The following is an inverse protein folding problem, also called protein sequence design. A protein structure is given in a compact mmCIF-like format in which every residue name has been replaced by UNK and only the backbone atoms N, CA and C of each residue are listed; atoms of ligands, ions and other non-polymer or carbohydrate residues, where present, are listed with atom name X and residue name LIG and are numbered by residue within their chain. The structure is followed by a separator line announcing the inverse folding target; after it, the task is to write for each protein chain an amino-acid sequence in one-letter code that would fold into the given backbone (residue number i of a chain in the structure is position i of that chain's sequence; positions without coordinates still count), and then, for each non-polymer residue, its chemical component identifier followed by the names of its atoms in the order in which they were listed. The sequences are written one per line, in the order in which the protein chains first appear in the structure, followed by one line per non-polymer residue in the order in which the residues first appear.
data_IF_057308401128
#
_entry.id   IF_057308401128
#
_cell.length_a   1.000
_cell.length_b   1.000
_cell.length_c   1.000
_cell.angle_alpha   90.00
_cell.angle_beta   90.00
_cell.angle_gamma   90.00
#
_symmetry.space_group_name_H-M   'P 1'
#
loop_
_entity.id
_entity.type
_entity.pdbx_description
1 polymer ?
#
# COMPACT_ATOMS: atom_id res chain seq x y z
N UNK A 1 -14.99 2.06 21.32
CA UNK A 1 -14.17 0.97 20.60
C UNK A 1 -13.97 1.38 19.15
N UNK A 2 -12.58 1.63 18.85
CA UNK A 2 -11.91 1.44 17.75
C UNK A 2 -12.70 0.40 16.65
N UNK A 3 -13.08 0.55 15.46
CA UNK A 3 -13.69 -0.33 14.84
C UNK A 3 -13.12 -0.90 14.17
N UNK A 4 -12.55 -2.34 13.79
CA UNK A 4 -11.20 -3.26 13.13
C UNK A 4 -11.84 -2.20 11.96
N UNK A 5 -10.62 -2.23 11.54
CA UNK A 5 -10.47 -2.07 10.00
C UNK A 5 -10.28 -3.52 9.18
N UNK A 6 -11.17 -3.27 8.28
CA UNK A 6 -11.74 -4.36 7.31
C UNK A 6 -10.85 -4.41 6.59
N UNK A 7 -10.07 -5.39 6.01
CA UNK A 7 -8.78 -5.99 5.52
C UNK A 7 -8.72 -6.64 4.26
N UNK A 8 -9.08 -6.67 3.23
CA UNK A 8 -8.91 -8.07 2.25
C UNK A 8 -8.41 -9.69 2.63
N UNK A 9 -8.27 -10.57 2.29
CA UNK A 9 -7.22 -11.62 2.79
C UNK A 9 -7.68 -12.20 3.41
N UNK A 10 -8.31 -12.20 4.05
CA UNK A 10 -9.14 -12.76 5.37
C UNK A 10 -9.55 -14.35 5.27
N UNK A 11 -9.01 -15.28 4.37
CA UNK A 11 -9.26 -16.30 3.82
C UNK A 11 -9.40 -17.19 5.07
N UNK A 12 -8.50 -17.21 6.04
CA UNK A 12 -8.67 -18.14 7.43
C UNK A 12 -9.83 -17.89 8.40
N UNK A 13 -10.27 -16.57 8.30
CA UNK A 13 -11.38 -16.35 9.03
C UNK A 13 -12.77 -16.74 8.34
N UNK A 14 -12.49 -16.73 6.38
CA UNK A 14 -13.84 -17.15 6.23
C UNK A 14 -13.78 -18.84 6.33
N UNK A 15 -12.68 -19.16 5.99
CA UNK A 15 -12.76 -20.72 6.02
C UNK A 15 -12.78 -21.65 7.18
N UNK A 16 -12.73 -20.18 8.50
CA UNK A 16 -13.01 -21.48 10.02
C UNK A 16 -14.87 -21.07 10.22
N UNK A 17 -15.29 -19.90 9.68
CA UNK A 17 -16.59 -19.59 9.71
C UNK A 17 -17.56 -20.46 8.84
N UNK A 18 -17.29 -20.80 7.86
CA UNK A 18 -17.86 -21.42 6.41
C UNK A 18 -17.62 -22.83 6.37
N UNK A 19 -16.56 -23.04 6.69
CA UNK A 19 -16.06 -24.73 6.61
C UNK A 19 -15.40 -24.64 5.25
N UNK A 20 -14.70 -25.53 4.85
CA UNK A 20 -14.39 -25.76 3.58
C UNK A 20 -12.36 -25.91 3.91
N UNK A 21 -11.79 -26.11 2.87
CA UNK A 21 -10.04 -26.09 2.64
C UNK A 21 -9.67 -25.05 1.48
N UNK A 22 -8.65 -24.02 1.99
CA UNK A 22 -8.05 -23.54 1.06
C UNK A 22 -8.11 -23.13 -0.57
N UNK A 23 -8.00 -24.25 -0.74
CA UNK A 23 -8.15 -24.82 -2.01
C UNK A 23 -9.26 -24.72 -3.04
N UNK A 24 -10.60 -24.63 -1.87
CA UNK A 24 -12.52 -24.59 -2.20
C UNK A 24 -12.50 -23.01 -2.35
N UNK A 25 -11.64 -22.37 -2.01
CA UNK A 25 -12.05 -21.03 -1.67
C UNK A 25 -11.36 -19.98 -3.12
N UNK A 26 -12.40 -19.08 -3.91
CA UNK A 26 -11.65 -18.02 -4.32
C UNK A 26 -11.85 -16.73 -3.77
N UNK A 27 -10.49 -16.35 -3.49
CA UNK A 27 -10.46 -15.01 -2.62
C UNK A 27 -10.33 -14.21 -3.51
N UNK A 28 -11.65 -13.57 -3.63
CA UNK A 28 -11.36 -11.54 -4.83
C UNK A 28 -11.90 -10.43 -4.06
N UNK A 29 -11.03 -10.25 -2.62
CA UNK A 29 -11.51 -9.37 -1.86
C UNK A 29 -10.45 -8.36 -1.99
N UNK A 30 -9.06 -8.55 -2.61
CA UNK A 30 -8.11 -7.86 -3.07
C UNK A 30 -7.50 -8.11 -4.43
N UNK A 31 -7.09 -7.01 -4.66
CA UNK A 31 -6.88 -6.26 -6.01
C UNK A 31 -5.67 -7.54 -6.63
N UNK A 32 -5.45 -8.52 -5.86
CA UNK A 32 -3.91 -9.04 -5.98
C UNK A 32 -3.84 -10.06 -7.23
N UNK A 33 -3.04 -9.30 -8.53
CA UNK A 33 -2.42 -9.95 -9.45
C UNK A 33 -2.56 -11.54 -9.16
N UNK A 34 -3.22 -12.39 -9.77
CA UNK A 34 -3.25 -14.08 -10.04
C UNK A 34 -2.00 -14.37 -10.37
N UNK A 35 -1.98 -13.69 -11.57
CA UNK A 35 -0.27 -13.99 -11.87
C UNK A 35 0.57 -13.25 -11.35
N UNK A 36 1.53 -13.87 -10.65
CA UNK A 36 2.60 -13.55 -9.97
C UNK A 36 3.95 -13.00 -10.31
N UNK A 37 4.63 -11.99 -10.43
CA UNK A 37 5.45 -11.83 -11.36
C UNK A 37 6.49 -12.51 -11.09
N UNK A 38 7.62 -12.93 -12.14
CA UNK A 38 8.87 -13.65 -12.41
C UNK A 38 9.97 -13.00 -11.40
N UNK A 39 10.34 -13.31 -10.65
CA UNK A 39 11.56 -12.85 -10.03
C UNK A 39 12.78 -13.04 -10.24
N UNK A 40 13.60 -12.76 -10.85
CA UNK A 40 14.98 -12.95 -10.81
C UNK A 40 15.91 -13.71 -10.08
N UNK A 41 16.60 -14.82 -10.04
CA UNK A 41 17.45 -14.81 -8.84
C UNK A 41 17.96 -13.46 -8.38
N UNK A 42 18.06 -13.47 -7.40
CA UNK A 42 17.95 -12.11 -6.45
C UNK A 42 19.72 -12.47 -5.89
N UNK A 43 21.06 -12.20 -5.94
CA UNK A 43 22.09 -12.02 -5.26
C UNK A 43 22.11 -12.04 -3.80
N UNK A 44 22.82 -13.10 -3.26
CA UNK A 44 22.30 -13.41 -1.51
C UNK A 44 22.72 -12.19 -0.93
N UNK A 45 23.49 -11.22 -1.07
CA UNK A 45 24.29 -10.55 -0.40
C UNK A 45 22.67 -9.02 -0.43
N UNK A 46 21.84 -9.35 -1.51
CA UNK A 46 20.87 -7.94 -0.92
C UNK A 46 19.89 -8.66 -0.06
N UNK A 47 20.01 -9.65 0.63
CA UNK A 47 19.35 -10.39 2.03
C UNK A 47 20.22 -10.20 2.98
N UNK A 48 21.38 -9.72 3.15
CA UNK A 48 22.21 -9.90 4.66
C UNK A 48 22.53 -8.63 3.90
N UNK A 49 22.57 -7.43 3.77
CA UNK A 49 23.21 -6.24 3.86
C UNK A 49 22.33 -5.31 3.47
N UNK A 50 22.51 -3.89 4.44
CA UNK A 50 21.43 -2.98 4.47
C UNK A 50 22.01 -2.24 3.06
N UNK A 51 20.44 -1.50 2.51
CA UNK A 51 20.54 -0.78 1.17
C UNK A 51 21.56 0.49 1.65
N UNK A 52 22.40 0.83 0.55
CA UNK A 52 23.25 2.02 0.94
C UNK A 52 22.51 3.01 -0.06
N UNK A 53 22.84 4.38 -0.02
CA UNK A 53 22.75 5.75 -0.46
C UNK A 53 22.77 5.52 -2.11
N UNK A 54 23.65 4.70 -2.60
CA UNK A 54 24.00 4.37 -4.16
C UNK A 54 22.64 3.23 -4.23
N UNK A 55 22.00 2.23 -3.55
CA UNK A 55 21.23 1.40 -4.08
C UNK A 55 19.73 2.35 -4.20
N UNK A 56 19.75 2.90 -3.22
CA UNK A 56 18.72 4.04 -3.47
C UNK A 56 18.27 5.01 -4.36
N UNK A 57 19.26 5.67 -4.09
CA UNK A 57 19.44 6.47 -5.67
C UNK A 57 19.07 5.75 -6.89
N UNK A 58 19.70 4.49 -7.28
CA UNK A 58 19.62 3.38 -8.67
C UNK A 58 18.11 3.22 -8.57
N UNK A 59 17.56 2.51 -6.91
CA UNK A 59 16.05 2.28 -7.49
C UNK A 59 15.23 3.66 -7.92
N UNK A 60 15.24 4.78 -7.67
CA UNK A 60 14.51 5.86 -7.91
C UNK A 60 14.69 5.93 -9.38
N UNK A 61 16.10 6.53 -9.76
CA UNK A 61 16.36 6.23 -11.36
C UNK A 61 15.75 5.22 -12.32
N UNK A 62 15.88 4.14 -11.80
CA UNK A 62 15.16 2.76 -12.54
C UNK A 62 13.43 3.01 -12.76
N UNK A 63 13.21 3.41 -11.76
CA UNK A 63 11.76 3.49 -11.26
C UNK A 63 11.36 5.15 -12.24
N UNK A 64 12.19 5.85 -12.14
CA UNK A 64 11.66 6.54 -13.09
C UNK A 64 11.90 7.22 -14.16
N UNK A 65 12.68 5.98 -15.20
CA UNK A 65 12.81 5.70 -16.42
C UNK A 65 11.85 5.04 -16.78
N UNK A 66 11.43 3.87 -15.60
CA UNK A 66 10.19 3.38 -16.51
C UNK A 66 8.99 3.52 -16.37
N UNK A 67 8.64 4.20 -15.65
CA UNK A 67 7.14 5.25 -15.28
C UNK A 67 7.23 6.68 -15.87
N UNK A 68 8.12 6.92 -16.81
CA UNK A 68 8.87 8.62 -17.49
C UNK A 68 8.46 9.40 -16.97
N UNK A 69 9.07 9.34 -15.76
CA UNK A 69 8.85 10.47 -14.90
C UNK A 69 9.62 11.74 -15.31
N UNK A 70 9.75 13.03 -15.50
CA UNK A 70 10.18 13.76 -15.68
C UNK A 70 11.71 14.22 -14.88
N UNK A 71 12.76 14.54 -15.43
CA UNK A 71 14.13 14.83 -14.78
C UNK A 71 14.22 15.88 -13.49
N UNK A 72 12.75 16.54 -13.69
CA UNK A 72 12.58 17.48 -12.36
C UNK A 72 12.09 17.20 -11.24
N UNK A 73 11.24 16.21 -11.39
CA UNK A 73 10.22 15.74 -10.52
C UNK A 73 11.22 14.94 -9.21
N UNK A 74 10.43 14.81 -8.22
CA UNK A 74 10.75 14.33 -6.97
C UNK A 74 10.53 12.65 -6.98
N UNK A 75 10.72 11.91 -6.60
CA UNK A 75 10.16 10.27 -6.35
C UNK A 75 10.95 10.14 -5.10
N UNK A 76 10.02 9.21 -4.47
CA UNK A 76 9.79 8.80 -2.69
C UNK A 76 9.93 7.28 -2.55
N UNK A 77 10.46 6.44 -2.43
CA UNK A 77 10.18 4.79 -1.86
C UNK A 77 10.27 4.89 -1.00
N UNK A 78 9.36 4.01 -0.73
CA UNK A 78 8.87 3.57 0.95
C UNK A 78 8.37 1.92 0.73
N UNK A 79 8.46 1.62 2.29
CA UNK A 79 8.00 0.13 2.44
C UNK A 79 6.19 -0.15 2.56
N UNK A 80 6.02 -0.02 0.74
CA UNK A 80 4.49 0.05 0.79
C UNK A 80 3.79 1.18 1.10
N UNK A 81 2.78 1.40 0.27
CA UNK A 81 1.78 2.57 0.17
C UNK A 81 0.85 2.84 1.31
N UNK A 82 0.66 1.86 2.31
CA UNK A 82 0.30 2.20 3.80
C UNK A 82 1.15 2.93 4.47
N UNK A 83 2.50 2.89 4.42
CA UNK A 83 3.48 4.32 5.01
C UNK A 83 3.52 5.53 4.26
N UNK A 84 3.28 5.62 2.74
CA UNK A 84 2.79 6.77 2.30
C UNK A 84 1.78 7.31 2.43
N UNK A 85 0.59 6.96 3.02
CA UNK A 85 -0.90 7.03 3.29
C UNK A 85 -1.04 7.76 4.97
N UNK A 86 -0.10 7.11 5.56
CA UNK A 86 0.23 7.41 6.67
C UNK A 86 0.67 8.95 6.98
N UNK A 87 1.56 9.52 5.89
CA UNK A 87 2.54 10.53 6.22
C UNK A 87 1.58 11.72 5.43
N UNK A 88 0.74 11.26 4.46
CA UNK A 88 -0.14 12.10 3.67
C UNK A 88 -0.61 13.48 4.50
N UNK A 89 -1.64 13.02 5.72
CA UNK A 89 -2.51 14.18 6.46
C UNK A 89 -1.25 14.87 7.05
N UNK A 90 -0.14 14.56 7.06
CA UNK A 90 1.15 15.40 7.91
C UNK A 90 1.85 16.79 6.84
N UNK A 91 1.58 16.71 5.25
CA UNK A 91 1.97 17.71 4.34
C UNK A 91 1.16 18.79 4.91
N UNK A 92 0.37 18.83 5.27
CA UNK A 92 -0.31 20.29 5.20
C UNK A 92 -1.39 20.44 6.51
N UNK A 93 -1.58 21.38 7.21
CA UNK A 93 -2.33 21.90 8.29
C UNK A 93 -3.63 20.71 8.10
N UNK A 94 -4.47 20.04 9.05
CA UNK A 94 -5.44 19.53 9.20
C UNK A 94 -6.76 20.83 8.76
N UNK A 95 -7.45 20.22 8.07
CA UNK A 95 -8.97 20.52 7.19
C UNK A 95 -9.46 20.04 6.75
N UNK A 96 -10.18 19.59 6.16
CA UNK A 96 -11.52 19.14 4.83
C UNK A 96 -10.61 18.12 4.12
N UNK A 97 -10.55 17.27 4.17
CA UNK A 97 -10.68 16.25 2.42
C UNK A 97 -11.90 15.78 1.92
N UNK A 98 -11.72 15.46 0.90
CA UNK A 98 -12.76 14.35 0.56
C UNK A 98 -12.30 13.19 -0.65
N UNK A 99 -12.87 12.35 -0.09
CA UNK A 99 -11.95 10.88 -0.72
C UNK A 99 -13.49 10.22 -1.38
N UNK A 100 -12.57 10.27 -2.78
CA UNK A 100 -13.69 9.26 -3.65
C UNK A 100 -13.88 7.88 -3.07
N UNK A 101 -14.90 7.53 -3.00
CA UNK A 101 -15.74 6.13 -2.33
C UNK A 101 -16.27 5.41 -3.53
N UNK A 102 -16.23 3.66 -2.88
CA UNK A 102 -15.51 3.05 -2.56
C UNK A 102 -13.89 3.09 -2.99
N UNK A 103 -13.14 3.06 -2.01
CA UNK A 103 -11.64 3.10 -1.85
C UNK A 103 -10.97 2.39 -0.43
N UNK A 104 -9.97 2.12 -0.96
CA UNK A 104 -9.08 1.72 -0.01
C UNK A 104 -8.99 2.18 1.82
N UNK A 105 -9.82 1.83 2.84
CA UNK A 105 -10.28 2.07 3.99
C UNK A 105 -8.85 2.87 4.78
N UNK A 106 -7.90 2.66 4.87
CA UNK A 106 -6.71 3.25 5.49
C UNK A 106 -6.35 4.51 5.01
N UNK A 107 -7.30 6.00 3.86
CA UNK A 107 -6.88 6.70 3.21
C UNK A 107 -7.85 7.70 4.71
N UNK A 108 -9.34 6.94 4.50
CA UNK A 108 -9.72 8.20 5.66
C UNK A 108 -9.27 7.88 6.90
N UNK A 109 -8.99 6.51 7.50
CA UNK A 109 -8.52 6.47 8.50
C UNK A 109 -7.46 7.58 8.60
N UNK A 110 -6.39 7.67 7.89
CA UNK A 110 -4.67 8.06 8.07
C UNK A 110 -5.31 9.47 8.22
N UNK A 111 -6.18 10.40 7.64
CA UNK A 111 -6.75 11.39 7.76
C UNK A 111 -7.57 12.01 9.16
N UNK A 112 -8.22 11.26 9.30
CA UNK A 112 -9.28 11.56 10.27
C UNK A 112 -8.61 11.12 11.71
N UNK A 113 -7.63 10.29 11.72
CA UNK A 113 -6.29 10.20 12.87
C UNK A 113 -5.51 11.20 12.52
N UNK A 114 -5.47 12.08 11.93
CA UNK A 114 -4.33 13.45 12.12
C UNK A 114 -5.44 14.65 11.90
N UNK A 115 -6.55 14.55 12.78
CA UNK A 115 -7.46 15.47 12.54
C UNK A 115 -8.12 16.24 11.35
N UNK A 116 -8.13 16.00 10.89
CA UNK A 116 -9.03 16.04 9.41
C UNK A 116 -10.32 15.75 9.16
N UNK A 117 -11.31 16.69 8.99
CA UNK A 117 -12.56 16.38 8.86
C UNK A 117 -12.64 15.33 7.40
N UNK A 118 -12.83 14.24 7.17
CA UNK A 118 -13.31 13.51 6.42
C UNK A 118 -14.83 13.44 5.42
N UNK A 119 -14.99 14.45 4.41
CA UNK A 119 -16.05 13.85 3.37
C UNK A 119 -15.89 12.87 2.11
N UNK A 120 -17.14 12.38 2.48
CA UNK A 120 -17.55 10.89 1.45
C UNK A 120 -17.88 11.35 0.48
N UNK A 121 -17.22 11.19 -0.93
CA UNK A 121 -17.59 11.63 -2.54
C UNK A 121 -18.32 11.05 -3.12
N UNK A 122 -18.94 9.91 -2.43
CA UNK A 122 -19.88 8.86 -3.49
C UNK A 122 -20.91 8.97 -3.70
#
# INVERSE_FOLDING_TARGET
MLKTRDHGGGLDVAISKYGGTREQWLDLSTGINPMSYTIPKIPQHFWSSLPDSKAQKELLIQAGKFWGIPHNSNIMAASGVSQLIAVLPNLLPANQVRIISPTYNEHAAAFRSNGWEVGDTG
#
